data_IF_884300706291
#
_entry.id   IF_884300706291
#
_cell.length_a   1.000
_cell.length_b   1.000
_cell.length_c   1.000
_cell.angle_alpha   90.00
_cell.angle_beta   90.00
_cell.angle_gamma   90.00
#
_symmetry.space_group_name_H-M   'P 1'
#
loop_
_entity.id
_entity.type
_entity.pdbx_description
1 polymer ?
#
# COMPACT_ATOMS: atom_id res chain seq x y z
N UNK A 1 -8.82 -2.03 9.59
CA UNK A 1 -9.11 -2.93 7.85
C UNK A 1 -8.71 -2.15 7.16
N UNK A 2 -7.73 -2.69 6.51
CA UNK A 2 -7.34 -2.48 5.40
C UNK A 2 -6.81 -3.96 4.10
N UNK A 3 -6.71 -3.53 3.30
CA UNK A 3 -6.92 -4.09 1.66
C UNK A 3 -5.45 -4.50 1.58
N UNK A 4 -4.48 -4.07 2.04
CA UNK A 4 -2.74 -4.88 1.74
C UNK A 4 -3.40 -6.13 3.18
N UNK A 5 -2.16 -7.34 2.56
CA UNK A 5 -2.00 -8.49 3.40
C UNK A 5 -1.06 -8.46 4.41
N UNK A 6 -0.75 -6.99 4.98
CA UNK A 6 0.42 -7.06 5.77
C UNK A 6 0.01 -6.21 6.81
N UNK A 7 0.49 -6.67 8.07
CA UNK A 7 0.75 -6.00 9.36
C UNK A 7 1.00 -4.39 8.82
N UNK A 8 0.49 -3.60 9.79
CA UNK A 8 0.59 -1.72 8.95
C UNK A 8 2.52 -1.59 9.33
N UNK A 9 2.47 -0.74 7.98
CA UNK A 9 4.61 -1.07 7.92
C UNK A 9 4.72 1.07 7.64
N UNK A 10 5.70 0.82 7.64
CA UNK A 10 6.48 2.09 7.43
C UNK A 10 6.72 2.31 5.71
N UNK A 11 5.85 3.27 4.93
CA UNK A 11 5.95 3.51 3.63
C UNK A 11 7.36 4.21 2.90
N UNK A 12 7.89 4.93 3.95
CA UNK A 12 9.07 5.61 3.54
C UNK A 12 10.32 5.06 2.89
N UNK A 13 10.21 3.86 3.87
CA UNK A 13 11.46 2.97 2.96
C UNK A 13 11.40 2.61 1.60
N UNK A 14 10.04 2.86 0.95
CA UNK A 14 9.67 1.93 -0.23
C UNK A 14 10.43 2.08 -1.46
N UNK A 15 11.11 3.69 -1.19
CA UNK A 15 11.48 4.57 -2.44
C UNK A 15 13.47 3.99 -1.87
N UNK A 16 13.43 3.88 -0.87
CA UNK A 16 15.06 3.40 -0.29
C UNK A 16 15.43 2.23 -0.44
N UNK A 17 15.46 1.55 0.48
CA UNK A 17 15.89 0.27 1.16
C UNK A 17 15.15 -0.54 0.17
N UNK A 18 14.47 -0.49 0.26
CA UNK A 18 13.67 -1.49 -0.53
C UNK A 18 14.04 -1.73 -2.13
N UNK A 19 14.92 -0.56 -2.34
CA UNK A 19 15.01 -0.35 -3.81
C UNK A 19 16.86 -1.10 -3.97
N UNK A 20 17.52 -0.50 -2.66
CA UNK A 20 18.65 -0.97 -2.89
C UNK A 20 19.20 -2.00 -2.10
N UNK A 21 18.33 -3.05 -1.08
CA UNK A 21 18.97 -3.67 -0.26
C UNK A 21 18.67 -5.11 -0.86
N UNK A 22 19.60 -6.05 -0.45
CA UNK A 22 19.29 -7.40 -0.65
C UNK A 22 18.30 -8.32 -0.59
N UNK A 23 17.60 -8.01 0.02
CA UNK A 23 16.36 -9.01 0.58
C UNK A 23 15.31 -7.65 0.85
N UNK A 24 14.74 -7.02 0.32
CA UNK A 24 13.44 -5.92 0.88
C UNK A 24 12.35 -6.65 1.60
N UNK A 25 12.15 -5.80 2.54
CA UNK A 25 11.29 -6.34 3.86
C UNK A 25 10.30 -5.39 4.51
N UNK A 26 9.07 -5.76 4.95
CA UNK A 26 8.44 -4.92 5.41
C UNK A 26 8.78 -4.36 6.55
N UNK A 27 8.97 -3.29 7.08
CA UNK A 27 9.25 -2.60 8.33
C UNK A 27 7.76 -2.32 9.15
N UNK A 28 6.94 -3.43 9.65
CA UNK A 28 6.34 -3.41 10.67
C UNK A 28 5.89 -2.20 11.34
N UNK A 29 5.59 -1.40 11.89
CA UNK A 29 5.08 -0.17 13.20
C UNK A 29 4.28 -0.99 14.07
N UNK A 30 3.56 -2.45 13.95
CA UNK A 30 2.75 -3.12 14.69
C UNK A 30 3.04 -4.40 14.91
N UNK A 31 2.73 -5.02 15.72
CA UNK A 31 2.90 -6.86 15.70
C UNK A 31 1.68 -7.13 16.25
N UNK A 32 1.55 -8.52 16.15
CA UNK A 32 0.05 -9.27 16.34
C UNK A 32 -0.49 -9.15 17.77
N UNK A 33 1.02 -9.45 18.73
CA UNK A 33 1.24 -9.20 19.65
C UNK A 33 0.84 -7.67 20.49
N UNK A 34 0.95 -7.13 20.14
CA UNK A 34 0.61 -5.59 20.67
C UNK A 34 -0.59 -5.68 20.38
N UNK A 35 -1.53 -5.63 18.76
CA UNK A 35 -2.88 -5.75 18.90
C UNK A 35 -3.43 -6.48 19.84
N UNK A 36 -3.07 -7.34 19.89
CA UNK A 36 -3.99 -8.64 21.06
C UNK A 36 -3.79 -8.15 22.60
N UNK A 37 -2.90 -7.45 22.92
CA UNK A 37 -2.57 -6.55 24.07
C UNK A 37 -3.18 -5.46 23.89
N UNK A 38 -3.31 -4.89 22.89
CA UNK A 38 -4.79 -3.33 23.15
C UNK A 38 -5.64 -3.95 22.48
N UNK A 39 -6.32 -5.14 22.56
CA UNK A 39 -7.67 -5.32 22.42
C UNK A 39 -8.27 -4.64 20.61
N UNK A 40 -7.12 -4.46 20.04
CA UNK A 40 -7.18 -4.31 18.48
C UNK A 40 -7.56 -5.08 17.65
N UNK A 41 -8.81 -5.48 17.26
CA UNK A 41 -8.99 -6.69 16.07
C UNK A 41 -8.52 -5.89 14.77
N UNK A 42 -7.33 -6.41 14.46
CA UNK A 42 -6.57 -6.33 12.67
C UNK A 42 -7.23 -6.65 11.78
N UNK A 43 -7.99 -6.40 10.91
CA UNK A 43 -9.27 -7.05 9.74
C UNK A 43 -7.89 -6.28 8.42
N UNK A 44 -7.01 -7.79 8.28
CA UNK A 44 -6.27 -7.05 6.74
C UNK A 44 -6.51 -7.92 5.33
N UNK A 45 -6.08 -7.95 4.47
CA UNK A 45 -6.62 -7.70 3.08
C UNK A 45 -8.37 -8.34 2.73
N UNK A 46 -8.78 -7.22 3.04
CA UNK A 46 -9.87 -6.88 2.48
C UNK A 46 -10.63 -5.53 2.83
N UNK A 47 -11.01 -5.16 1.57
CA UNK A 47 -11.31 -3.90 1.43
C UNK A 47 -13.06 -3.51 2.00
N UNK A 48 -13.15 -2.09 2.55
CA UNK A 48 -13.87 -1.58 3.04
C UNK A 48 -14.82 -0.77 1.38
N UNK A 49 -15.88 -1.41 0.94
CA UNK A 49 -16.10 -1.18 -0.51
C UNK A 49 -17.68 -0.12 -0.27
N UNK A 50 -18.47 -0.03 0.88
CA UNK A 50 -19.26 0.90 0.74
C UNK A 50 -19.48 1.28 2.70
N UNK A 51 -19.80 2.28 2.66
CA UNK A 51 -20.37 2.79 4.17
C UNK A 51 -21.95 3.18 3.90
N UNK A 52 -22.50 2.43 4.47
CA UNK A 52 -23.99 2.76 5.18
C UNK A 52 -24.28 3.21 6.32
N UNK A 53 -24.44 5.06 6.20
CA UNK A 53 -24.46 6.02 7.15
C UNK A 53 -25.63 5.32 7.99
N UNK A 54 -26.84 5.41 7.34
CA UNK A 54 -27.97 4.90 8.54
C UNK A 54 -28.25 4.16 9.08
N UNK A 55 -27.93 2.71 8.88
CA UNK A 55 -27.52 1.44 9.25
C UNK A 55 -25.91 1.55 10.42
N UNK A 56 -25.41 2.54 10.27
CA UNK A 56 -24.20 2.76 10.69
C UNK A 56 -23.40 1.18 10.93
N UNK A 57 -22.93 0.79 9.58
CA UNK A 57 -21.75 -0.17 9.03
C UNK A 57 -21.06 0.22 7.92
N UNK A 58 -20.33 -0.76 7.70
CA UNK A 58 -19.21 -0.62 6.44
C UNK A 58 -18.91 -2.22 5.94
N UNK A 59 -19.60 -2.21 4.86
CA UNK A 59 -19.50 -3.30 3.54
C UNK A 59 -17.99 -3.62 3.43
N UNK A 60 -17.65 -4.71 3.45
CA UNK A 60 -16.69 -5.30 3.04
C UNK A 60 -16.94 -5.77 1.62
N UNK A 61 -15.45 -6.12 0.98
CA UNK A 61 -15.54 -6.86 -0.12
C UNK A 61 -15.40 -8.10 0.06
N UNK A 62 -15.50 -9.48 0.94
CA UNK A 62 -16.24 -10.69 1.58
C UNK A 62 -17.47 -10.30 1.42
N UNK A 63 -18.24 -9.41 1.63
CA UNK A 63 -19.64 -9.43 1.64
C UNK A 63 -20.15 -9.16 3.20
N UNK A 64 -19.22 -9.07 3.73
CA UNK A 64 -19.74 -8.93 5.36
C UNK A 64 -20.05 -7.62 5.80
N UNK A 65 -20.63 -7.09 7.04
CA UNK A 65 -20.82 -6.13 7.43
C UNK A 65 -19.96 -5.55 8.82
N UNK A 66 -19.55 -4.28 8.97
CA UNK A 66 -18.91 -4.31 9.92
C UNK A 66 -19.44 -3.02 11.10
N UNK A 67 -20.07 -2.90 11.87
CA UNK A 67 -21.18 -2.24 12.12
C UNK A 67 -20.02 -1.48 13.29
N UNK A 68 -20.37 -0.11 13.65
CA UNK A 68 -19.51 0.78 14.13
C UNK A 68 -20.44 1.93 14.43
N UNK A 69 -19.82 2.46 16.02
CA UNK A 69 -20.49 3.64 16.66
C UNK A 69 -19.89 5.29 16.11
N UNK A 70 -18.01 4.80 15.55
CA UNK A 70 -17.63 5.66 15.36
C UNK A 70 -17.08 5.17 14.34
N UNK A 71 -16.68 5.95 13.09
CA UNK A 71 -16.12 5.57 12.02
C UNK A 71 -14.65 6.67 11.28
N UNK A 72 -13.73 5.92 11.78
CA UNK A 72 -12.64 6.87 11.21
C UNK A 72 -12.38 6.63 9.52
N UNK A 73 -12.06 7.44 8.82
CA UNK A 73 -11.26 7.41 7.54
C UNK A 73 -9.98 7.35 7.56
N UNK A 74 -9.29 6.73 7.80
CA UNK A 74 -7.58 6.42 7.35
C UNK A 74 -6.85 5.54 6.35
N UNK A 75 -7.61 6.01 5.09
CA UNK A 75 -7.56 5.19 3.44
C UNK A 75 -6.20 5.70 2.75
N UNK A 76 -5.59 7.08 3.34
CA UNK A 76 -4.46 7.63 2.47
C UNK A 76 -4.71 7.92 1.16
N UNK A 77 -3.88 7.70 0.58
CA UNK A 77 -3.79 8.00 -0.83
C UNK A 77 -2.91 7.50 -2.19
N UNK A 78 -4.00 7.33 -3.54
CA UNK A 78 -3.66 6.25 -4.24
C UNK A 78 -2.59 7.50 -5.43
N UNK A 79 -1.33 6.64 -5.60
CA UNK A 79 -0.54 7.52 -7.31
C UNK A 79 -1.90 8.17 -8.27
N UNK A 80 -1.49 9.12 -8.74
CA UNK A 80 -2.33 9.24 -9.80
C UNK A 80 -1.77 8.77 -11.29
N UNK A 81 -2.78 8.34 -11.69
CA UNK A 81 -2.88 7.29 -12.99
C UNK A 81 -2.25 8.40 -14.05
N UNK A 82 -1.58 8.21 -14.92
CA UNK A 82 -1.18 8.72 -16.41
C UNK A 82 -1.77 8.38 -17.39
N UNK A 83 -2.40 8.95 -18.43
CA UNK A 83 -3.22 8.13 -19.77
C UNK A 83 -1.88 7.92 -20.39
N UNK A 84 -1.12 6.50 -20.35
CA UNK A 84 -0.27 6.67 -21.20
C UNK A 84 -0.62 5.02 -21.83
N UNK A 85 -1.47 5.44 -22.86
CA UNK A 85 -1.69 3.48 -23.41
C UNK A 85 -0.66 3.10 -24.08
N UNK A 86 -0.42 1.65 -23.95
CA UNK A 86 0.52 1.13 -24.37
C UNK A 86 2.02 0.58 -23.65
N UNK A 87 1.74 0.79 -22.70
CA UNK A 87 2.91 0.48 -21.54
C UNK A 87 2.37 -0.43 -20.53
N UNK A 88 1.82 -0.94 -20.70
CA UNK A 88 1.20 -2.44 -19.79
C UNK A 88 2.06 -2.59 -18.79
N UNK A 89 2.59 -3.68 -18.41
CA UNK A 89 3.09 -3.96 -17.25
C UNK A 89 4.48 -2.93 -16.81
N UNK A 90 5.33 -2.17 -17.97
CA UNK A 90 6.27 -1.44 -18.05
C UNK A 90 6.19 -0.27 -17.44
N UNK A 91 4.55 0.46 -17.04
CA UNK A 91 4.36 1.06 -16.18
C UNK A 91 3.73 1.29 -14.92
N UNK A 92 4.70 1.40 -13.90
CA UNK A 92 4.77 0.80 -12.69
C UNK A 92 4.75 2.16 -11.88
N UNK A 93 3.91 2.02 -10.58
CA UNK A 93 3.67 3.29 -9.98
C UNK A 93 4.43 2.90 -8.28
N UNK A 94 4.95 3.58 -7.60
CA UNK A 94 5.25 3.17 -6.10
C UNK A 94 4.26 3.76 -4.90
N UNK A 95 3.71 2.89 -4.00
CA UNK A 95 2.66 3.12 -3.46
C UNK A 95 2.81 2.28 -2.08
N UNK A 96 2.47 1.38 -2.52
CA UNK A 96 2.64 -0.52 -1.67
C UNK A 96 3.78 -0.59 -1.91
N UNK A 97 4.14 -1.91 -1.11
CA UNK A 97 5.22 -2.80 -0.85
C UNK A 97 5.50 -4.15 -2.01
N UNK A 98 4.16 -3.83 -2.55
CA UNK A 98 4.43 -5.08 -4.03
C UNK A 98 4.39 -4.08 -5.02
N UNK A 99 3.98 -2.70 -5.12
CA UNK A 99 4.79 -1.80 -6.16
C UNK A 99 6.21 -1.58 -6.37
N UNK A 100 6.68 -1.32 -5.30
CA UNK A 100 8.16 -1.56 -4.20
C UNK A 100 8.70 -2.93 -5.15
N UNK A 101 7.93 -4.07 -4.84
CA UNK A 101 8.89 -5.16 -5.48
C UNK A 101 8.68 -5.28 -6.81
N UNK A 102 7.77 -4.82 -7.63
CA UNK A 102 7.42 -4.82 -8.77
C UNK A 102 8.62 -3.82 -9.81
N UNK A 103 9.18 -2.84 -9.29
CA UNK A 103 9.93 -2.03 -10.03
C UNK A 103 11.05 -2.88 -9.59
N UNK A 104 11.63 -2.88 -8.40
CA UNK A 104 13.08 -3.58 -8.07
C UNK A 104 13.23 -5.04 -9.12
N UNK A 105 11.95 -5.38 -9.80
CA UNK A 105 12.63 -6.57 -10.73
C UNK A 105 12.88 -5.90 -12.17
N UNK A 106 12.94 -4.91 -12.14
CA UNK A 106 12.92 -4.24 -13.49
C UNK A 106 14.25 -3.63 -13.06
N UNK A 107 15.10 -3.49 -12.17
CA UNK A 107 15.96 -2.61 -11.70
C UNK A 107 17.21 -3.90 -12.05
N UNK A 108 17.74 -4.08 -12.92
CA UNK A 108 18.80 -4.92 -13.31
C UNK A 108 19.60 -4.09 -14.59
N UNK A 109 21.26 -4.50 -14.05
CA UNK A 109 22.13 -3.35 -14.64
C UNK A 109 21.92 -3.82 -16.28
N UNK A 110 22.06 -3.01 -16.92
CA UNK A 110 22.10 -2.92 -18.77
C UNK A 110 20.07 -2.16 -18.89
N UNK A 111 19.24 -2.22 -18.05
CA UNK A 111 17.85 -1.69 -18.28
C UNK A 111 18.60 -0.09 -18.18
N UNK A 112 16.69 0.61 -19.23
CA UNK A 112 16.92 1.59 -19.45
C UNK A 112 15.66 2.16 -18.87
N UNK A 113 15.40 3.14 -17.51
CA UNK A 113 14.32 3.17 -16.89
C UNK A 113 14.47 4.42 -16.97
N UNK A 114 12.78 5.07 -17.09
CA UNK A 114 12.44 6.28 -17.25
C UNK A 114 11.22 7.14 -15.95
N UNK A 115 12.15 7.67 -14.77
CA UNK A 115 10.80 8.72 -14.26
C UNK A 115 9.98 9.40 -14.75
N UNK A 116 8.55 9.61 -14.48
CA UNK A 116 7.87 10.11 -14.93
C UNK A 116 7.82 11.50 -13.43
N UNK A 117 8.13 12.46 -13.18
CA UNK A 117 8.23 13.09 -11.97
C UNK A 117 9.11 13.54 -11.26
N UNK A 118 9.40 14.45 -11.11
CA UNK A 118 10.37 15.26 -9.97
C UNK A 118 10.85 15.55 -9.03
N UNK A 119 9.34 14.64 -8.28
CA UNK A 119 8.73 15.35 -6.86
C UNK A 119 10.53 14.48 -5.73
N UNK A 120 9.97 15.11 -4.51
CA UNK A 120 10.76 13.74 -3.76
C UNK A 120 11.00 12.09 -3.76
N UNK A 121 9.85 11.54 -4.25
CA UNK A 121 9.64 10.07 -4.42
C UNK A 121 10.15 9.68 -5.83
N UNK A 122 10.18 10.74 -6.56
CA UNK A 122 11.04 10.34 -7.94
C UNK A 122 12.40 10.40 -8.02
N UNK A 123 12.84 11.83 -7.35
CA UNK A 123 14.30 11.52 -7.02
C UNK A 123 15.06 10.82 -6.28
N UNK A 124 14.02 10.21 -5.21
CA UNK A 124 14.58 9.31 -4.07
C UNK A 124 15.12 7.72 -5.28
N UNK A 125 13.58 7.44 -6.77
CA UNK A 125 14.40 7.08 -7.00
C UNK A 125 14.97 6.35 -8.02
N UNK A 126 15.10 7.92 -8.74
CA UNK A 126 16.83 7.77 -9.90
C UNK A 126 18.22 7.50 -9.62
#
# INVERSE_FOLDING_TARGET
VGDEPHLPYERPPLSKEAMTGEAPAIKAIATDALFAERSIRHIHSVRAVAIDRAAHRVQLSDGSFLPYDKLLLATGSVPRQLPMPGLGSRCVYLRTFSDALAIRAHLSAGNRVAVIGGGFIGLELA
#
